data_IF_633639522623
#
_entry.id   IF_633639522623
#
_cell.length_a   1.000
_cell.length_b   1.000
_cell.length_c   1.000
_cell.angle_alpha   90.00
_cell.angle_beta   90.00
_cell.angle_gamma   90.00
#
_symmetry.space_group_name_H-M   'P 1'
#
loop_
_entity.id
_entity.type
_entity.pdbx_description
1 polymer ?
#
# COMPACT_ATOMS: atom_id res chain seq x y z
N UNK A 1 -46.67 19.13 -59.52
CA UNK A 1 -47.03 18.91 -57.76
C UNK A 1 -47.35 17.76 -56.94
N UNK A 2 -47.78 16.75 -57.18
CA UNK A 2 -48.32 15.69 -56.84
C UNK A 2 -46.91 14.71 -56.43
N UNK A 3 -45.78 14.21 -57.03
CA UNK A 3 -44.24 14.52 -56.97
C UNK A 3 -43.35 14.42 -56.12
N UNK A 4 -44.10 16.11 -55.94
CA UNK A 4 -43.01 16.93 -54.89
C UNK A 4 -43.83 16.29 -52.97
N UNK A 5 -44.77 16.22 -53.39
CA UNK A 5 -45.16 16.00 -51.47
C UNK A 5 -45.08 14.49 -51.15
N UNK A 6 -45.15 13.10 -52.24
CA UNK A 6 -44.79 12.16 -52.77
C UNK A 6 -43.19 11.92 -51.81
N UNK A 7 -42.45 12.74 -51.95
CA UNK A 7 -41.14 12.66 -51.55
C UNK A 7 -41.01 13.01 -50.61
N UNK A 8 -42.08 14.19 -49.88
CA UNK A 8 -41.73 14.81 -48.47
C UNK A 8 -42.14 13.74 -47.45
N UNK A 9 -43.45 12.96 -47.98
CA UNK A 9 -44.11 12.09 -47.37
C UNK A 9 -42.84 11.33 -46.97
N UNK A 10 -42.24 10.46 -47.86
CA UNK A 10 -41.41 9.48 -47.91
C UNK A 10 -39.64 10.24 -47.46
N UNK A 11 -39.55 10.79 -47.08
CA UNK A 11 -38.47 11.96 -46.40
C UNK A 11 -38.51 11.28 -44.54
N UNK A 12 -40.18 12.57 -44.78
CA UNK A 12 -40.60 12.63 -42.73
C UNK A 12 -41.02 11.05 -42.31
N UNK A 13 -40.67 9.90 -43.47
CA UNK A 13 -41.23 8.57 -42.66
C UNK A 13 -40.04 8.11 -42.12
N UNK A 14 -39.39 8.00 -43.15
CA UNK A 14 -37.77 7.52 -42.78
C UNK A 14 -36.95 8.31 -42.25
N UNK A 15 -37.03 10.06 -41.69
CA UNK A 15 -36.75 10.19 -40.79
C UNK A 15 -37.40 9.97 -38.91
N UNK A 16 -38.35 9.94 -39.48
CA UNK A 16 -39.53 8.90 -38.56
C UNK A 16 -39.02 7.60 -37.95
N UNK A 17 -38.60 6.57 -38.78
CA UNK A 17 -38.07 5.21 -38.85
C UNK A 17 -37.16 5.64 -38.35
N UNK A 18 -35.88 6.49 -38.99
CA UNK A 18 -35.08 7.07 -37.98
C UNK A 18 -34.95 7.20 -37.05
N UNK A 19 -35.99 8.09 -36.44
CA UNK A 19 -36.26 8.38 -34.99
C UNK A 19 -36.41 7.43 -33.90
N UNK A 20 -37.41 6.57 -34.61
CA UNK A 20 -37.95 5.09 -34.19
C UNK A 20 -36.65 4.04 -33.81
N UNK A 21 -35.53 4.05 -34.60
CA UNK A 21 -34.19 2.92 -34.16
C UNK A 21 -33.00 3.94 -33.78
N UNK A 22 -33.25 5.23 -32.88
CA UNK A 22 -32.66 5.06 -31.66
C UNK A 22 -32.50 4.28 -30.92
N UNK A 23 -30.99 3.48 -31.07
CA UNK A 23 -31.55 2.34 -29.94
C UNK A 23 -31.88 2.65 -28.74
N UNK A 24 -32.69 1.72 -28.15
CA UNK A 24 -32.47 0.99 -27.39
C UNK A 24 -31.83 0.55 -26.41
N UNK A 25 -30.53 1.08 -26.30
CA UNK A 25 -29.32 0.84 -25.34
C UNK A 25 -29.95 -0.07 -23.83
N UNK A 26 -30.32 -1.22 -23.84
CA UNK A 26 -31.13 -1.33 -22.39
C UNK A 26 -29.81 -1.12 -21.29
N UNK A 27 -30.47 -0.35 -20.76
CA UNK A 27 -29.42 0.06 -19.26
C UNK A 27 -28.82 -1.33 -18.85
N UNK A 28 -28.06 -0.59 -18.44
CA UNK A 28 -27.06 -2.17 -17.52
C UNK A 28 -27.75 -2.36 -16.74
N UNK A 29 -27.79 -3.51 -16.59
CA UNK A 29 -28.56 -4.12 -15.13
C UNK A 29 -27.95 -3.84 -13.94
N UNK A 30 -28.48 -3.00 -12.94
CA UNK A 30 -27.62 -2.49 -11.46
C UNK A 30 -27.83 -3.74 -10.36
N UNK A 31 -26.39 -4.10 -10.00
CA UNK A 31 -26.51 -4.82 -8.85
C UNK A 31 -25.95 -3.98 -7.47
N UNK A 32 -26.12 -3.95 -6.33
CA UNK A 32 -26.13 -3.54 -5.26
C UNK A 32 -25.29 -4.22 -4.50
N UNK A 33 -24.02 -3.77 -4.16
CA UNK A 33 -23.06 -4.46 -3.60
C UNK A 33 -22.67 -3.68 -2.50
N UNK A 34 -22.00 -4.20 -1.29
CA UNK A 34 -21.60 -4.82 0.02
C UNK A 34 -20.88 -5.45 0.92
N UNK A 35 -19.94 -5.00 1.34
CA UNK A 35 -18.80 -6.04 1.95
C UNK A 35 -18.36 -6.05 3.50
N UNK A 36 -19.13 -6.79 4.26
CA UNK A 36 -18.30 -6.90 5.47
C UNK A 36 -16.93 -7.65 5.76
N UNK A 37 -16.29 -6.69 6.08
CA UNK A 37 -15.01 -7.56 6.68
C UNK A 37 -14.56 -8.38 8.28
N UNK A 38 -14.98 -9.59 7.76
CA UNK A 38 -14.93 -10.29 9.68
C UNK A 38 -13.77 -10.14 10.12
N UNK A 39 -12.51 -10.13 9.38
CA UNK A 39 -11.20 -10.83 9.95
C UNK A 39 -10.09 -10.77 8.28
N UNK A 40 -9.07 -10.26 9.31
CA UNK A 40 -7.94 -9.69 8.78
C UNK A 40 -6.24 -10.82 9.92
N UNK A 41 -5.49 -12.02 8.90
CA UNK A 41 -5.02 -12.41 9.31
C UNK A 41 -3.93 -12.78 8.68
N UNK A 42 -2.66 -12.91 8.78
CA UNK A 42 -1.59 -13.56 9.07
C UNK A 42 -1.43 -12.41 7.12
N UNK A 43 -0.75 -11.03 8.11
CA UNK A 43 -0.19 -10.05 6.88
C UNK A 43 1.04 -10.40 6.80
N UNK A 44 1.67 -11.21 5.82
CA UNK A 44 2.90 -10.95 4.80
C UNK A 44 3.58 -9.48 4.72
N UNK A 45 4.23 -8.86 4.85
CA UNK A 45 4.84 -7.83 4.03
C UNK A 45 5.82 -7.80 3.17
N UNK A 46 6.63 -9.07 3.72
CA UNK A 46 7.94 -9.42 2.40
C UNK A 46 7.20 -10.51 1.91
N UNK A 47 5.87 -11.19 1.68
CA UNK A 47 5.04 -11.64 0.43
C UNK A 47 4.28 -10.81 -0.37
N UNK A 48 4.08 -9.84 0.15
CA UNK A 48 2.74 -8.92 -0.32
C UNK A 48 1.67 -9.69 -0.20
N UNK A 49 1.10 -9.82 0.78
CA UNK A 49 -0.08 -10.76 1.08
C UNK A 49 -0.66 -10.83 2.44
N UNK A 50 -1.46 -10.94 2.46
CA UNK A 50 -2.97 -11.01 3.66
C UNK A 50 -3.76 -12.17 3.48
N UNK A 51 -4.02 -12.77 4.84
CA UNK A 51 -5.51 -13.62 4.67
C UNK A 51 -6.61 -12.69 5.41
N UNK A 52 -7.81 -12.82 4.43
CA UNK A 52 -8.62 -12.14 5.03
C UNK A 52 -10.12 -13.13 4.46
N UNK A 53 -11.36 -12.98 5.75
CA UNK A 53 -12.51 -13.72 5.81
C UNK A 53 -13.91 -12.33 5.58
N UNK A 54 -14.68 -12.30 4.78
CA UNK A 54 -15.36 -11.15 3.64
C UNK A 54 -16.28 -12.01 3.60
N UNK A 55 -17.41 -11.09 3.81
CA UNK A 55 -18.58 -11.29 3.05
C UNK A 55 -18.93 -10.22 2.41
N UNK A 56 -19.64 -10.59 1.09
CA UNK A 56 -19.92 -10.10 -0.25
C UNK A 56 -21.92 -10.07 -0.10
N UNK A 57 -22.07 -9.06 0.18
CA UNK A 57 -23.99 -9.19 -0.35
C UNK A 57 -24.05 -8.17 -2.11
N UNK A 58 -25.06 -9.16 -2.37
CA UNK A 58 -25.41 -8.78 -3.53
C UNK A 58 -27.67 -8.61 -3.84
N UNK A 59 -27.53 -7.60 -4.54
CA UNK A 59 -28.45 -7.02 -4.23
C UNK A 59 -29.19 -6.77 -5.68
N UNK A 60 -30.38 -7.43 -6.55
CA UNK A 60 -30.22 -7.08 -8.42
C UNK A 60 -31.66 -7.53 -8.28
N UNK A 61 -32.18 -7.18 -9.55
CA UNK A 61 -33.74 -7.04 -9.78
C UNK A 61 -33.86 -8.25 -11.06
N UNK A 62 -32.80 -8.10 -11.85
CA UNK A 62 -32.60 -8.53 -13.53
C UNK A 62 -32.72 -10.28 -12.95
N UNK A 63 -33.38 -11.23 -13.02
CA UNK A 63 -33.42 -12.64 -12.88
C UNK A 63 -32.21 -13.09 -14.13
N UNK A 64 -32.23 -12.76 -14.95
CA UNK A 64 -31.34 -13.33 -16.41
C UNK A 64 -29.62 -13.24 -15.86
N UNK A 65 -29.53 -12.83 -15.15
CA UNK A 65 -28.31 -12.42 -14.24
C UNK A 65 -28.01 -13.19 -12.79
N UNK A 66 -26.71 -13.44 -12.53
CA UNK A 66 -26.53 -14.35 -11.35
C UNK A 66 -25.51 -13.99 -10.94
N UNK A 67 -24.95 -12.45 -10.40
CA UNK A 67 -23.56 -12.12 -9.78
C UNK A 67 -22.57 -12.50 -8.97
N UNK A 68 -23.55 -13.10 -7.98
CA UNK A 68 -22.91 -14.26 -7.32
C UNK A 68 -22.41 -15.51 -7.30
N UNK A 69 -22.64 -15.90 -8.30
CA UNK A 69 -21.76 -17.10 -9.66
C UNK A 69 -20.80 -16.54 -10.39
N UNK A 70 -21.19 -15.42 -10.95
CA UNK A 70 -19.96 -15.04 -11.98
C UNK A 70 -19.09 -14.08 -11.28
N UNK A 71 -18.99 -13.57 -10.01
CA UNK A 71 -18.04 -12.70 -9.50
C UNK A 71 -16.94 -13.58 -9.47
N UNK A 72 -15.56 -12.23 -9.69
CA UNK A 72 -14.04 -13.02 -10.01
C UNK A 72 -13.13 -12.31 -8.77
N UNK A 73 -12.68 -12.79 -7.95
CA UNK A 73 -11.58 -12.29 -6.98
C UNK A 73 -10.23 -12.01 -8.09
N UNK A 74 -9.68 -10.54 -8.36
CA UNK A 74 -8.90 -10.37 -9.23
C UNK A 74 -7.38 -10.74 -8.49
N UNK A 75 -7.34 -10.30 -7.26
CA UNK A 75 -5.84 -10.64 -6.23
C UNK A 75 -5.87 -11.28 -5.27
N UNK A 76 -6.13 -12.56 -5.85
CA UNK A 76 -5.85 -13.92 -5.13
C UNK A 76 -4.10 -13.79 -5.02
N UNK A 77 -4.19 -14.26 -3.68
CA UNK A 77 -2.45 -14.86 -3.75
C UNK A 77 -2.26 -16.37 -4.46
N UNK A 78 -2.67 -17.22 -3.72
CA UNK A 78 -3.10 -18.83 -4.07
C UNK A 78 -4.28 -19.06 -4.56
N UNK A 79 -4.54 -19.12 -5.51
CA UNK A 79 -6.18 -19.94 -6.68
C UNK A 79 -6.76 -20.79 -5.52
N UNK A 80 -5.92 -21.56 -5.17
CA UNK A 80 -6.36 -23.17 -4.28
C UNK A 80 -6.84 -22.79 -2.69
N UNK A 81 -6.29 -21.64 -1.98
CA UNK A 81 -6.52 -21.09 -1.09
C UNK A 81 -7.69 -20.31 -0.59
N UNK A 82 -8.68 -20.23 -1.72
CA UNK A 82 -9.58 -19.77 -1.95
C UNK A 82 -10.85 -20.29 -1.55
N UNK A 83 -11.73 -20.20 -0.36
CA UNK A 83 -13.05 -20.73 -0.24
C UNK A 83 -14.04 -19.73 -0.34
N UNK A 84 -14.84 -20.05 -0.78
CA UNK A 84 -16.19 -19.57 -1.48
C UNK A 84 -17.65 -20.02 -1.21
N UNK A 85 -18.39 -19.71 -0.27
CA UNK A 85 -19.35 -20.07 0.25
C UNK A 85 -20.92 -18.99 0.02
N UNK A 86 -21.41 -20.03 -0.36
CA UNK A 86 -23.00 -19.28 -0.62
C UNK A 86 -23.43 -19.36 1.16
N UNK A 87 -24.10 -18.51 1.68
CA UNK A 87 -24.93 -18.55 2.72
C UNK A 87 -26.20 -18.71 2.29
N UNK A 88 -26.84 -18.51 1.41
CA UNK A 88 -28.09 -19.06 0.74
C UNK A 88 -27.71 -20.40 -0.08
N UNK A 89 -28.39 -21.40 0.05
CA UNK A 89 -28.38 -21.90 -0.72
C UNK A 89 -28.95 -21.52 -2.54
N UNK A 90 -30.11 -20.89 -2.53
CA UNK A 90 -30.93 -20.11 -3.35
C UNK A 90 -30.63 -18.53 -3.25
N UNK A 91 -30.75 -17.46 -4.36
CA UNK A 91 -31.22 -16.12 -3.55
C UNK A 91 -32.59 -15.89 -3.25
N UNK A 92 -32.12 -15.13 -2.20
CA UNK A 92 -33.72 -14.64 -1.54
C UNK A 92 -34.55 -13.65 -1.73
N UNK A 93 -35.79 -13.89 -2.58
CA UNK A 93 -36.11 -12.48 -2.20
C UNK A 93 -36.69 -11.34 -1.63
N UNK A 94 -36.34 -10.50 -1.50
CA UNK A 94 -36.66 -9.63 -0.79
C UNK A 94 -37.82 -8.91 -0.62
N UNK A 95 -38.86 -8.61 0.43
CA UNK A 95 -39.66 -7.52 0.44
C UNK A 95 -40.05 -6.31 -0.58
N UNK A 96 -38.48 -5.76 -1.36
CA UNK A 96 -38.42 -4.71 -1.83
C UNK A 96 -38.48 -5.32 -3.75
N UNK A 97 -38.96 -7.39 -3.42
CA UNK A 97 -38.65 -7.71 -4.73
C UNK A 97 -37.09 -7.88 -5.58
N UNK A 98 -36.61 -7.28 -4.78
CA UNK A 98 -35.31 -7.37 -5.20
C UNK A 98 -34.28 -8.95 -4.68
N UNK A 99 -33.51 -9.48 -5.71
CA UNK A 99 -33.07 -10.85 -5.10
C UNK A 99 -32.00 -10.88 -4.58
N UNK A 100 -31.58 -11.50 -3.59
CA UNK A 100 -30.31 -11.26 -2.28
C UNK A 100 -29.29 -12.47 -2.16
N UNK A 101 -28.52 -12.01 -2.32
CA UNK A 101 -27.25 -13.49 -1.75
C UNK A 101 -26.22 -12.72 -1.22
N UNK A 102 -26.01 -13.70 -0.12
CA UNK A 102 -24.27 -13.26 0.43
C UNK A 102 -23.13 -14.64 0.50
N UNK A 103 -22.01 -14.08 -0.51
CA UNK A 103 -20.83 -14.55 -0.19
C UNK A 103 -20.32 -14.38 0.88
N UNK A 104 -19.97 -15.65 1.30
CA UNK A 104 -18.50 -15.74 2.28
C UNK A 104 -17.22 -15.84 1.49
N UNK A 105 -16.02 -15.26 1.20
CA UNK A 105 -14.94 -15.98 0.97
C UNK A 105 -13.85 -15.36 1.76
N UNK A 106 -13.07 -16.45 2.03
CA UNK A 106 -11.70 -16.60 3.00
C UNK A 106 -10.74 -16.81 2.07
N UNK A 107 -9.82 -16.50 2.43
CA UNK A 107 -8.38 -16.63 1.37
C UNK A 107 -7.23 -15.85 1.55
N UNK A 108 -5.90 -15.98 0.60
CA UNK A 108 -5.05 -14.94 0.62
C UNK A 108 -4.82 -14.26 -0.35
N UNK A 109 -4.90 -12.97 0.09
CA UNK A 109 -4.66 -11.54 -1.03
C UNK A 109 -3.54 -10.90 -1.12
N UNK A 110 -3.08 -10.77 -2.40
CA UNK A 110 -2.07 -10.48 -3.22
C UNK A 110 -2.18 -8.17 -3.06
N UNK A 111 -1.53 -7.79 -2.49
CA UNK A 111 -1.11 -6.57 -2.01
C UNK A 111 0.17 -6.00 -2.57
N UNK A 112 0.59 -5.12 -3.62
CA UNK A 112 1.94 -4.19 -3.15
C UNK A 112 2.02 -3.72 -2.80
N UNK A 113 2.76 -3.65 -1.55
CA UNK A 113 2.91 -2.40 -0.20
C UNK A 113 4.32 -1.95 -0.61
N UNK A 114 4.01 -0.18 -0.26
CA UNK A 114 5.30 0.91 -0.41
C UNK A 114 6.00 0.88 1.08
N UNK A 115 7.06 1.15 1.34
CA UNK A 115 8.14 1.30 2.30
C UNK A 115 9.06 2.52 2.26
N UNK A 116 8.00 3.09 1.23
CA UNK A 116 9.28 4.46 0.95
C UNK A 116 9.32 5.49 2.61
N UNK A 117 8.13 5.38 3.07
CA UNK A 117 8.33 6.23 4.69
C UNK A 117 8.08 5.06 5.73
N UNK A 118 8.98 3.87 5.61
CA UNK A 118 8.94 2.70 6.73
C UNK A 118 9.61 3.48 8.16
N UNK A 119 8.96 4.18 9.14
CA UNK A 119 8.34 2.88 9.60
C UNK A 119 6.97 3.69 9.95
N UNK A 120 6.86 4.66 9.32
CA UNK A 120 5.32 5.82 9.18
C UNK A 120 4.68 5.35 8.02
N UNK A 121 4.81 4.17 7.63
CA UNK A 121 4.23 4.09 6.31
C UNK A 121 2.80 4.00 6.65
N UNK A 122 1.49 3.79 5.92
CA UNK A 122 0.56 3.81 5.84
C UNK A 122 0.12 2.40 4.68
N UNK A 123 -0.72 1.80 4.80
CA UNK A 123 -0.93 0.68 3.92
C UNK A 123 -2.23 0.73 3.30
N UNK A 124 -2.63 0.07 2.40
CA UNK A 124 -4.10 -0.14 2.00
C UNK A 124 -4.13 -2.01 1.70
N UNK A 125 -4.96 -2.50 2.41
CA UNK A 125 -5.73 -4.16 2.18
C UNK A 125 -6.63 -4.05 1.06
N UNK A 126 -6.35 -4.40 0.14
CA UNK A 126 -7.25 -4.24 -1.13
C UNK A 126 -7.76 -5.45 -1.43
N UNK A 127 -9.13 -6.02 -1.44
CA UNK A 127 -10.11 -7.08 -2.05
C UNK A 127 -10.60 -6.20 -3.33
N UNK A 128 -10.06 -6.90 -4.71
CA UNK A 128 -10.61 -6.46 -5.55
C UNK A 128 -11.40 -7.49 -6.40
N UNK A 129 -12.27 -7.31 -6.84
CA UNK A 129 -13.58 -8.05 -7.74
C UNK A 129 -14.21 -7.47 -8.94
N UNK A 130 -14.89 -8.27 -10.01
CA UNK A 130 -15.84 -7.95 -11.00
C UNK A 130 -16.32 -8.90 -11.17
N UNK A 131 -17.58 -8.64 -12.23
CA UNK A 131 -18.32 -10.15 -12.68
C UNK A 131 -17.21 -10.33 -14.22
N UNK A 132 -17.15 -11.76 -14.75
CA UNK A 132 -16.38 -12.32 -15.41
C UNK A 132 -17.35 -12.65 -16.41
N UNK A 133 -18.60 -12.66 -16.24
CA UNK A 133 -19.93 -12.50 -17.32
C UNK A 133 -19.97 -11.48 -18.03
N UNK A 134 -20.10 -10.57 -17.65
CA UNK A 134 -21.13 -9.48 -18.06
C UNK A 134 -19.94 -8.06 -17.90
N UNK A 135 -20.07 -7.55 -19.25
CA UNK A 135 -19.33 -6.62 -19.32
C UNK A 135 -20.14 -5.40 -18.78
N UNK A 136 -19.43 -3.76 -18.61
CA UNK A 136 -20.41 -2.87 -18.00
C UNK A 136 -21.34 -2.05 -18.77
N UNK A 137 -21.35 -2.67 -20.25
CA UNK A 137 -23.10 -2.14 -21.00
C UNK A 137 -24.20 -3.21 -20.62
N UNK A 138 -23.97 -4.26 -20.05
CA UNK A 138 -25.06 -5.02 -19.90
C UNK A 138 -25.03 -5.45 -18.23
N UNK A 139 -23.85 -4.97 -17.39
CA UNK A 139 -23.54 -5.12 -15.50
C UNK A 139 -23.02 -3.89 -14.89
N UNK A 140 -23.41 -3.21 -14.72
CA UNK A 140 -22.63 -3.07 -13.17
C UNK A 140 -23.34 -2.79 -11.87
N UNK A 141 -21.84 -3.03 -11.16
CA UNK A 141 -21.77 -3.09 -9.63
C UNK A 141 -22.18 -1.08 -9.06
N UNK A 142 -23.82 -1.16 -8.20
CA UNK A 142 -23.13 0.57 -7.69
C UNK A 142 -23.12 -0.25 -5.78
N UNK A 143 -23.07 1.06 -5.33
CA UNK A 143 -22.53 0.92 -3.96
C UNK A 143 -23.53 0.58 -2.97
N UNK A 144 -23.74 0.03 -2.03
CA UNK A 144 -25.16 0.12 -0.98
C UNK A 144 -25.25 1.43 -0.36
N UNK A 145 -26.11 1.54 0.43
CA UNK A 145 -26.33 3.14 1.35
C UNK A 145 -25.26 2.71 2.70
N UNK A 146 -25.09 1.73 2.85
CA UNK A 146 -23.63 1.23 3.66
C UNK A 146 -22.64 0.21 3.35
N UNK A 147 -22.25 0.83 2.36
CA UNK A 147 -21.66 -0.49 1.21
C UNK A 147 -20.38 -1.26 2.00
N UNK A 148 -19.91 -0.22 3.21
CA UNK A 148 -18.71 -1.46 3.68
C UNK A 148 -18.76 -1.17 5.21
N UNK A 149 -18.46 -2.51 6.17
CA UNK A 149 -18.39 -2.35 7.53
C UNK A 149 -17.38 -3.29 7.75
N UNK A 150 -16.47 -3.14 8.89
CA UNK A 150 -15.57 -3.71 9.44
C UNK A 150 -15.62 -4.19 10.84
N UNK A 151 -16.03 -5.45 11.31
CA UNK A 151 -15.83 -6.37 12.48
C UNK A 151 -15.13 -5.16 13.32
N UNK A 152 -15.97 -4.42 14.39
CA UNK A 152 -15.17 -3.87 15.73
C UNK A 152 -14.48 -4.62 16.48
N UNK A 153 -14.13 -5.67 16.84
CA UNK A 153 -13.34 -7.00 17.59
C UNK A 153 -12.67 -7.29 16.50
N UNK A 154 -11.94 -7.05 15.18
CA UNK A 154 -11.07 -7.10 14.26
C UNK A 154 -10.19 -6.22 15.06
N UNK A 155 -8.32 -7.30 15.49
CA UNK A 155 -7.46 -6.23 15.78
C UNK A 155 -6.06 -6.98 14.88
N UNK A 156 -5.38 -5.91 14.46
CA UNK A 156 -4.69 -6.45 13.38
C UNK A 156 -3.37 -6.29 14.20
N UNK A 157 -2.20 -7.22 14.65
CA UNK A 157 -1.31 -6.97 15.68
C UNK A 157 0.29 -6.36 14.49
N UNK A 158 0.37 -5.21 15.46
CA UNK A 158 1.14 -4.24 14.95
C UNK A 158 0.97 -3.30 14.49
N UNK A 159 -0.49 -2.76 13.78
CA UNK A 159 -1.31 -2.16 13.26
C UNK A 159 -2.75 -1.85 13.56
N UNK A 160 -2.98 -0.16 13.68
CA UNK A 160 -4.39 0.20 13.71
C UNK A 160 -4.89 0.25 12.67
N UNK A 161 -6.33 -0.53 12.33
CA UNK A 161 -7.51 -0.45 11.34
C UNK A 161 -7.95 0.73 11.23
N UNK A 162 -8.08 1.17 9.92
CA UNK A 162 -8.87 2.42 9.77
C UNK A 162 -10.34 1.84 9.14
N UNK A 163 -11.35 3.06 9.35
CA UNK A 163 -12.76 2.42 8.45
C UNK A 163 -12.19 2.27 7.28
N UNK A 164 -13.07 1.04 6.65
CA UNK A 164 -12.71 0.71 5.50
C UNK A 164 -13.37 1.69 4.10
N UNK A 165 -13.02 1.22 3.09
CA UNK A 165 -13.65 2.14 1.87
C UNK A 165 -14.28 1.00 0.83
N UNK A 166 -15.45 1.24 0.15
CA UNK A 166 -15.78 0.47 -0.94
C UNK A 166 -16.05 1.20 -2.15
N UNK A 167 -14.97 1.00 -3.43
CA UNK A 167 -15.42 1.85 -4.16
C UNK A 167 -15.16 1.08 -5.63
N UNK A 168 -16.19 2.02 -6.69
CA UNK A 168 -16.73 1.13 -7.95
C UNK A 168 -15.41 2.28 -8.84
N UNK A 169 -15.15 1.59 -9.71
CA UNK A 169 -14.87 2.28 -10.95
C UNK A 169 -14.70 0.93 -12.33
N UNK A 170 -14.71 1.61 -13.57
CA UNK A 170 -15.45 0.58 -15.00
C UNK A 170 -13.58 0.92 -14.84
N UNK A 171 -13.23 -0.46 -15.50
CA UNK A 171 -12.09 -1.24 -15.79
C UNK A 171 -11.66 -1.29 -17.18
N UNK A 172 -11.06 -0.64 -18.00
CA UNK A 172 -10.98 -1.02 -19.41
C UNK A 172 -9.61 -1.75 -19.61
N UNK A 173 -9.79 -2.93 -20.33
CA UNK A 173 -8.51 -3.62 -20.51
C UNK A 173 -7.66 -3.02 -21.72
N UNK A 174 -6.71 -3.24 -21.70
CA UNK A 174 -5.93 -2.58 -22.72
C UNK A 174 -5.89 -3.91 -24.00
N UNK A 175 -6.48 -4.46 -23.94
CA UNK A 175 -7.40 -6.27 -24.56
C UNK A 175 -8.08 -6.78 -25.45
N UNK A 176 -8.49 -7.33 -26.76
CA UNK A 176 -9.66 -8.03 -26.74
C UNK A 176 -9.28 -9.11 -26.17
N UNK A 177 -8.17 -9.90 -25.31
CA UNK A 177 -8.17 -11.10 -24.96
C UNK A 177 -8.04 -11.85 -26.32
N UNK A 178 -7.83 -11.62 -27.59
CA UNK A 178 -7.58 -12.36 -28.91
C UNK A 178 -8.78 -12.28 -29.42
N UNK A 179 -10.15 -11.92 -29.40
CA UNK A 179 -11.32 -12.15 -29.91
C UNK A 179 -11.51 -11.07 -30.59
N UNK A 180 -10.88 -11.54 -31.93
CA UNK A 180 -10.68 -11.16 -33.40
C UNK A 180 -12.45 -10.52 -34.55
N UNK A 181 -13.42 -11.18 -33.68
CA UNK A 181 -14.86 -10.25 -34.06
C UNK A 181 -15.06 -9.00 -32.89
N UNK A 182 -13.91 -8.80 -32.02
CA UNK A 182 -14.27 -7.64 -31.38
C UNK A 182 -12.88 -5.83 -32.18
N UNK A 183 -13.65 -5.25 -31.98
CA UNK A 183 -12.66 -3.87 -32.46
C UNK A 183 -12.10 -3.11 -31.08
N UNK A 184 -13.39 -3.47 -30.13
CA UNK A 184 -12.94 -2.38 -28.68
C UNK A 184 -12.48 -3.42 -27.55
N UNK A 185 -12.05 -2.71 -26.68
CA UNK A 185 -11.70 -3.36 -25.35
C UNK A 185 -12.52 -3.94 -24.21
N UNK A 186 -12.37 -4.50 -23.52
CA UNK A 186 -13.31 -5.29 -22.78
C UNK A 186 -13.64 -4.17 -21.99
N UNK A 187 -14.28 -3.97 -21.02
CA UNK A 187 -14.54 -2.65 -19.99
C UNK A 187 -15.54 -3.76 -18.62
N UNK A 188 -15.30 -3.40 -17.61
CA UNK A 188 -15.65 -4.48 -16.51
C UNK A 188 -16.17 -3.32 -15.86
N UNK A 189 -17.04 -3.27 -14.48
CA UNK A 189 -17.18 -2.38 -13.46
C UNK A 189 -16.52 -3.69 -12.17
N UNK A 190 -15.62 -2.90 -11.85
CA UNK A 190 -14.64 -3.13 -10.86
C UNK A 190 -15.10 -2.83 -9.44
N UNK A 191 -14.96 -3.13 -7.90
CA UNK A 191 -15.51 -3.37 -6.76
C UNK A 191 -14.04 -3.30 -6.25
N UNK A 192 -13.70 -2.79 -5.41
CA UNK A 192 -12.26 -2.81 -4.79
C UNK A 192 -13.17 -1.92 -3.32
N UNK A 193 -12.61 -3.01 -2.09
CA UNK A 193 -12.97 -2.72 -0.79
C UNK A 193 -11.42 -2.67 -0.22
N UNK A 194 -11.20 -1.49 0.48
CA UNK A 194 -10.37 -1.25 0.97
C UNK A 194 -10.06 -0.79 2.53
N UNK A 195 -9.11 -1.40 3.06
CA UNK A 195 -9.14 -1.66 4.61
C UNK A 195 -7.83 -0.67 5.15
N UNK A 196 -7.84 0.55 5.34
CA UNK A 196 -6.31 1.04 5.43
C UNK A 196 -5.89 0.86 7.04
N UNK A 197 -4.68 0.41 7.37
CA UNK A 197 -3.71 0.42 8.19
C UNK A 197 -2.93 1.11 8.24
N UNK A 198 -2.34 1.66 9.31
CA UNK A 198 -1.24 1.84 9.74
C UNK A 198 -0.41 1.45 11.14
N UNK A 199 0.79 1.70 11.30
CA UNK A 199 1.91 1.06 12.46
C UNK A 199 1.57 2.36 13.67
N UNK A 200 1.53 1.87 14.68
CA UNK A 200 1.59 2.83 15.71
C UNK A 200 2.95 3.26 15.85
N UNK A 201 2.85 4.88 15.36
CA UNK A 201 4.13 5.59 14.93
C UNK A 201 5.01 5.57 16.01
N UNK A 202 5.13 6.02 17.37
CA UNK A 202 5.48 5.88 18.83
C UNK A 202 6.30 4.84 19.08
N UNK A 203 5.73 3.72 19.38
CA UNK A 203 6.65 2.55 20.34
C UNK A 203 7.18 1.57 18.17
N UNK A 204 7.03 1.85 16.98
CA UNK A 204 7.40 1.51 16.28
C UNK A 204 8.91 2.15 16.26
N UNK A 205 8.60 3.92 15.90
CA UNK A 205 9.82 3.95 15.30
C UNK A 205 10.94 4.33 17.13
N UNK A 206 10.43 4.02 18.40
CA UNK A 206 11.72 3.66 19.44
C UNK A 206 12.15 2.56 19.56
N UNK A 207 11.20 1.42 18.93
CA UNK A 207 12.15 0.06 18.71
C UNK A 207 12.54 -0.13 17.05
N UNK A 208 13.40 0.56 16.51
CA UNK A 208 13.64 0.58 15.46
C UNK A 208 14.90 1.73 15.71
N UNK A 209 14.42 3.30 16.00
CA UNK A 209 15.35 3.97 16.01
C UNK A 209 16.93 4.22 17.26
N UNK A 210 16.00 3.87 18.21
CA UNK A 210 16.87 3.73 19.42
C UNK A 210 18.17 2.44 19.59
N UNK A 211 18.23 1.52 18.71
CA UNK A 211 19.27 1.08 18.32
C UNK A 211 20.41 1.88 18.04
N UNK A 212 20.46 2.44 16.80
CA UNK A 212 20.88 3.18 16.21
C UNK A 212 21.43 4.27 16.62
N UNK A 213 20.39 5.22 17.39
CA UNK A 213 20.70 6.47 18.30
C UNK A 213 22.03 5.80 19.63
N UNK A 214 21.98 5.11 20.19
CA UNK A 214 22.48 3.96 21.01
C UNK A 214 23.73 4.34 20.54
N UNK A 215 24.16 3.76 19.52
CA UNK A 215 25.26 3.82 18.85
C UNK A 215 26.24 4.46 18.36
N UNK A 216 25.08 5.23 18.06
CA UNK A 216 25.63 6.60 17.85
C UNK A 216 26.52 7.78 18.74
N UNK A 217 25.80 7.47 19.52
CA UNK A 217 25.62 7.86 20.86
C UNK A 217 27.41 6.83 21.77
N UNK A 218 27.28 6.10 21.52
CA UNK A 218 28.82 5.07 21.89
C UNK A 218 29.85 5.57 20.70
N UNK A 219 29.54 5.65 19.68
CA UNK A 219 30.25 6.28 18.58
C UNK A 219 31.02 7.41 19.30
N UNK A 220 30.12 8.28 19.65
CA UNK A 220 30.77 9.37 20.18
C UNK A 220 31.59 9.64 21.13
N UNK A 221 31.88 9.15 21.98
CA UNK A 221 32.73 9.03 22.97
C UNK A 221 34.18 9.05 22.38
N UNK A 222 34.09 8.10 21.16
CA UNK A 222 35.71 8.42 20.34
C UNK A 222 35.78 9.53 20.33
N UNK A 223 35.38 10.87 20.35
CA UNK A 223 35.71 12.00 20.22
C UNK A 223 36.00 12.88 21.87
N UNK A 224 35.31 12.12 22.53
CA UNK A 224 35.51 12.28 24.40
C UNK A 224 36.91 12.11 24.30
N UNK A 225 37.08 10.53 24.35
CA UNK A 225 38.29 10.76 25.04
C UNK A 225 39.47 11.50 24.92
N UNK A 226 40.99 11.62 25.69
CA UNK A 226 41.69 12.03 25.30
C UNK A 226 42.92 11.52 23.99
N UNK A 227 43.52 12.10 23.68
CA UNK A 227 43.53 12.02 22.64
C UNK A 227 45.19 10.86 22.39
N UNK A 228 45.72 10.74 23.38
CA UNK A 228 46.64 9.52 23.87
C UNK A 228 45.94 8.22 24.19
N UNK A 229 44.87 8.01 23.83
CA UNK A 229 44.13 6.72 23.85
C UNK A 229 43.80 6.56 22.49
N UNK A 230 44.34 6.49 21.68
CA UNK A 230 44.60 6.11 20.24
C UNK A 230 43.71 4.63 19.88
N UNK A 231 44.16 4.09 20.78
CA UNK A 231 44.10 2.75 20.21
C UNK A 231 42.07 1.80 20.90
N UNK A 232 41.87 3.01 22.00
CA UNK A 232 40.50 2.91 22.69
C UNK A 232 39.80 3.69 21.43
N UNK A 233 40.06 4.87 20.85
CA UNK A 233 39.29 5.64 20.03
C UNK A 233 38.98 5.01 18.55
N UNK A 234 40.09 4.36 18.43
CA UNK A 234 39.74 3.47 17.04
C UNK A 234 39.03 2.63 17.46
N UNK A 235 39.14 1.34 18.49
CA UNK A 235 38.52 0.48 18.67
C UNK A 235 36.75 0.93 18.45
N UNK A 236 36.47 1.92 19.54
CA UNK A 236 35.14 2.52 19.80
C UNK A 236 34.29 2.57 18.47
N UNK A 237 35.29 3.50 17.13
CA UNK A 237 34.78 3.84 16.18
C UNK A 237 34.40 2.31 15.43
N UNK A 238 35.30 1.21 15.17
CA UNK A 238 35.70 0.21 14.67
C UNK A 238 34.11 -0.40 15.12
N UNK A 239 34.02 -0.72 16.56
CA UNK A 239 33.21 -1.47 17.18
C UNK A 239 31.26 -0.93 16.44
N UNK A 240 31.59 0.67 16.97
CA UNK A 240 30.60 0.94 16.47
C UNK A 240 30.35 0.89 15.19
N UNK A 241 30.81 1.06 13.79
CA UNK A 241 30.54 0.74 12.60
C UNK A 241 29.65 -0.71 12.32
N UNK A 242 30.52 -1.36 13.35
CA UNK A 242 30.32 -3.25 13.03
C UNK A 242 28.75 -3.31 13.70
N UNK A 243 28.62 -2.63 14.75
CA UNK A 243 27.43 -2.63 15.68
C UNK A 243 25.95 -2.09 14.66
N UNK A 244 26.57 -0.84 13.63
CA UNK A 244 25.42 -0.28 12.56
C UNK A 244 25.44 -1.13 11.52
N UNK A 245 26.25 -2.10 11.30
CA UNK A 245 26.23 -2.81 9.92
C UNK A 245 24.58 -3.89 10.82
N UNK A 246 25.09 -4.63 11.80
CA UNK A 246 24.37 -5.46 12.42
C UNK A 246 23.11 -5.27 12.49
N UNK A 247 22.60 -4.07 12.81
CA UNK A 247 21.37 -3.14 13.13
C UNK A 247 20.69 -3.49 11.63
N UNK A 248 21.46 -2.97 11.06
CA UNK A 248 20.35 -2.60 9.50
C UNK A 248 20.50 -3.89 9.13
N UNK A 249 21.46 -4.84 9.06
CA UNK A 249 20.91 -6.72 8.33
C UNK A 249 19.82 -6.78 9.66
N UNK A 250 19.61 -6.84 10.54
CA UNK A 250 18.64 -6.91 11.59
C UNK A 250 17.20 -6.72 10.76
N UNK A 251 17.47 -4.86 10.64
CA UNK A 251 16.10 -4.46 10.01
C UNK A 251 15.87 -4.90 8.77
N UNK A 252 16.62 -5.18 7.92
CA UNK A 252 16.31 -5.88 6.48
C UNK A 252 15.91 -7.02 6.46
N UNK A 253 16.38 -7.55 7.74
CA UNK A 253 15.44 -9.32 7.51
C UNK A 253 13.61 -8.92 7.87
N UNK A 254 13.40 -8.42 8.09
CA UNK A 254 11.56 -7.63 8.34
C UNK A 254 11.13 -7.32 7.27
N UNK A 255 11.57 -6.65 6.29
CA UNK A 255 11.11 -6.10 5.49
C UNK A 255 11.56 -6.62 3.81
N UNK A 256 9.92 -6.89 2.59
CA UNK A 256 10.94 -7.11 1.63
C UNK A 256 11.76 -6.43 0.49
N UNK A 257 12.70 -7.35 0.04
CA UNK A 257 13.49 -6.78 -1.08
C UNK A 257 12.70 -5.55 -2.02
N UNK A 258 13.04 -4.45 -1.48
CA UNK A 258 13.19 -3.64 -2.81
C UNK A 258 14.05 -2.12 -3.24
N UNK A 259 13.83 -2.47 -4.53
CA UNK A 259 14.57 -1.26 -5.49
C UNK A 259 14.99 -0.26 -4.98
N UNK A 260 14.84 0.59 -3.90
CA UNK A 260 14.75 1.65 -3.35
C UNK A 260 14.75 1.69 -2.29
N UNK A 261 15.37 3.21 -1.53
CA UNK A 261 16.51 2.94 -0.46
C UNK A 261 14.79 3.41 0.59
N UNK A 262 14.61 2.85 1.71
CA UNK A 262 13.78 3.25 2.51
C UNK A 262 14.35 4.25 3.30
N UNK A 263 13.09 4.76 4.50
CA UNK A 263 13.84 5.71 5.38
C UNK A 263 14.82 5.74 6.25
N UNK A 264 14.73 4.13 6.36
CA UNK A 264 15.87 3.28 7.89
C UNK A 264 16.88 3.34 6.88
N UNK A 265 17.16 2.86 5.38
CA UNK A 265 18.56 3.05 5.13
C UNK A 265 19.32 4.39 4.96
N UNK A 266 18.02 5.27 4.80
CA UNK A 266 19.15 6.68 4.91
C UNK A 266 19.10 6.98 6.29
N UNK A 267 18.37 6.38 7.43
CA UNK A 267 19.47 6.94 8.79
C UNK A 267 20.40 5.97 9.10
N UNK A 268 20.56 4.19 8.75
CA UNK A 268 22.05 3.87 8.58
C UNK A 268 23.05 4.41 7.98
N UNK A 269 22.64 5.01 6.78
CA UNK A 269 23.65 5.65 5.92
C UNK A 269 23.75 7.10 6.61
N UNK A 270 23.36 7.79 7.11
CA UNK A 270 24.00 9.05 8.25
C UNK A 270 24.73 8.79 9.30
N UNK A 271 24.02 7.12 10.16
CA UNK A 271 25.31 6.87 10.90
C UNK A 271 26.16 6.14 10.50
N UNK A 272 26.78 5.38 9.08
CA UNK A 272 27.67 5.25 8.81
C UNK A 272 28.63 6.84 8.60
N UNK A 273 28.01 7.74 7.73
CA UNK A 273 28.65 8.75 7.79
C UNK A 273 28.95 9.33 9.43
N UNK A 274 28.58 9.51 10.33
CA UNK A 274 28.81 10.17 11.52
C UNK A 274 29.82 9.36 11.97
N UNK A 275 30.32 8.00 12.03
CA UNK A 275 31.28 6.78 12.55
C UNK A 275 32.41 7.15 11.85
N UNK A 276 32.38 6.91 10.43
CA UNK A 276 33.67 7.43 9.56
C UNK A 276 34.32 8.91 9.67
N UNK A 277 33.18 9.72 9.62
CA UNK A 277 33.34 11.29 10.08
C UNK A 277 34.58 11.30 11.55
N UNK A 278 33.73 10.35 12.33
CA UNK A 278 34.12 10.63 13.76
C UNK A 278 35.91 9.98 13.63
N UNK A 279 35.92 8.90 13.39
CA UNK A 279 37.17 8.12 12.80
C UNK A 279 38.10 9.06 11.87
N UNK A 280 37.76 9.64 10.86
CA UNK A 280 38.15 10.49 10.34
C UNK A 280 39.15 11.87 11.13
N UNK A 281 38.30 12.26 11.98
CA UNK A 281 38.54 13.21 12.84
C UNK A 281 40.02 13.06 14.02
N UNK A 282 39.44 11.56 14.51
CA UNK A 282 40.06 10.88 15.66
C UNK A 282 41.64 10.80 14.34
N UNK A 283 42.02 10.48 13.79
CA UNK A 283 42.98 10.51 13.07
C UNK A 283 43.95 11.81 12.62
N UNK A 284 43.11 12.67 12.39
CA UNK A 284 43.62 13.64 11.79
C UNK A 284 44.40 14.68 13.18
N UNK A 285 43.33 14.52 14.33
CA UNK A 285 43.66 14.86 15.40
C UNK A 285 44.86 14.32 16.40
N UNK A 286 44.69 13.21 15.81
CA UNK A 286 46.30 12.30 16.64
C UNK A 286 47.36 12.50 15.84
N UNK A 287 47.67 12.73 14.23
CA UNK A 287 48.49 13.65 14.15
C UNK A 287 49.26 14.66 14.23
N UNK A 288 48.06 15.68 14.39
CA UNK A 288 48.32 16.83 14.82
C UNK A 288 48.95 17.05 15.91
N UNK A 289 49.15 16.11 17.16
CA UNK A 289 49.33 15.85 18.59
C UNK A 289 50.40 15.14 18.19
N UNK A 290 51.07 14.11 17.63
CA UNK A 290 51.92 13.93 17.43
C UNK A 290 53.24 15.15 16.21
N UNK A 291 52.97 16.08 15.69
CA UNK A 291 53.29 17.18 15.58
C UNK A 291 54.09 18.04 16.44
N UNK A 292 53.11 17.55 17.95
CA UNK A 292 53.29 18.40 18.79
C UNK A 292 51.90 19.52 19.40
N UNK A 293 51.19 19.78 18.12
CA UNK A 293 50.32 20.89 18.01
C UNK A 293 48.95 20.50 18.98
N UNK A 294 49.43 19.98 20.45
CA UNK A 294 48.65 19.47 20.77
C UNK A 294 46.80 20.15 21.28
N UNK A 295 47.28 22.15 21.12
CA UNK A 295 46.21 22.21 21.35
C UNK A 295 45.25 22.45 20.18
N UNK A 296 45.83 22.35 18.77
CA UNK A 296 45.01 22.49 17.50
C UNK A 296 44.47 20.79 17.58
N UNK A 297 45.00 20.23 17.89
CA UNK A 297 44.66 18.36 17.81
C UNK A 297 43.41 18.58 18.98
N UNK A 298 43.34 18.78 20.31
CA UNK A 298 42.09 19.47 20.58
C UNK A 298 41.37 20.04 20.46
N UNK A 299 41.91 21.34 20.13
CA UNK A 299 40.39 22.16 19.18
C UNK A 299 39.90 21.43 17.67
N UNK A 300 40.13 20.99 16.87
CA UNK A 300 39.83 19.85 15.60
C UNK A 300 38.48 18.87 16.52
N UNK A 301 39.16 18.00 17.53
CA UNK A 301 38.51 17.21 18.57
C UNK A 301 37.07 17.79 18.67
N UNK A 302 37.32 18.63 19.14
CA UNK A 302 35.88 19.87 20.15
C UNK A 302 35.11 20.08 18.69
N UNK A 303 35.44 21.07 18.44
CA UNK A 303 34.92 21.28 16.79
C UNK A 303 33.91 20.04 16.47
N UNK A 304 34.98 19.12 15.58
CA UNK A 304 34.77 18.03 14.99
C UNK A 304 33.40 17.45 15.46
N UNK A 305 33.33 17.20 16.83
CA UNK A 305 32.43 16.57 17.40
C UNK A 305 30.97 16.89 17.62
N UNK A 306 31.22 18.86 17.81
CA UNK A 306 30.11 19.40 17.91
C UNK A 306 29.53 19.49 16.30
N UNK A 307 29.88 19.68 15.03
CA UNK A 307 29.64 19.75 13.78
C UNK A 307 29.37 18.26 13.10
N UNK A 308 29.66 16.94 13.35
CA UNK A 308 28.80 15.73 13.15
C UNK A 308 27.83 15.29 13.90
N UNK A 309 27.86 15.87 15.19
CA UNK A 309 26.45 15.64 15.93
C UNK A 309 25.81 16.29 15.75
N UNK A 310 25.77 17.58 15.51
CA UNK A 310 24.79 19.06 15.01
C UNK A 310 23.94 18.12 13.72
N UNK A 311 25.03 17.98 12.89
CA UNK A 311 24.91 17.43 11.24
C UNK A 311 23.68 16.48 11.38
N UNK A 312 24.44 15.37 12.09
CA UNK A 312 23.72 14.10 12.18
C UNK A 312 22.21 14.45 12.42
N UNK A 313 22.29 15.03 13.45
CA UNK A 313 20.44 15.06 14.55
C UNK A 313 20.09 16.57 13.50
N UNK A 314 20.28 16.83 12.84
CA UNK A 314 20.01 17.77 11.15
C UNK A 314 18.88 17.16 10.46
N UNK A 315 19.75 16.35 10.08
CA UNK A 315 19.52 15.47 8.71
C UNK A 315 18.80 14.68 9.13
N UNK A 316 19.03 13.54 10.22
CA UNK A 316 17.72 12.73 10.62
C UNK A 316 16.42 13.73 11.23
N UNK A 317 16.52 14.73 11.96
CA UNK A 317 15.78 15.33 11.86
C UNK A 317 14.87 16.33 10.86
N UNK A 318 15.39 16.19 10.30
CA UNK A 318 14.67 16.69 8.36
C UNK A 318 13.95 15.12 7.77
N UNK A 319 14.88 13.82 7.42
CA UNK A 319 14.25 13.00 7.38
C UNK A 319 13.00 12.29 8.49
N UNK A 320 12.88 12.44 9.61
CA UNK A 320 11.37 12.03 10.28
C UNK A 320 10.54 13.07 10.04
N UNK A 321 10.67 14.41 9.77
CA UNK A 321 9.65 15.01 9.70
C UNK A 321 8.93 15.17 7.89
N UNK A 322 10.40 14.47 7.37
CA UNK A 322 9.88 14.52 5.76
C UNK A 322 8.79 12.99 5.64
N UNK A 323 9.29 11.74 6.34
CA UNK A 323 8.31 10.95 6.33
C UNK A 323 7.33 10.59 7.02
N UNK A 324 7.28 11.82 7.96
CA UNK A 324 5.70 11.90 8.87
C UNK A 324 4.74 12.76 7.77
N UNK A 325 5.42 13.55 6.77
CA UNK A 325 4.37 14.37 6.12
C UNK A 325 4.14 13.78 5.37
N UNK A 326 4.63 12.69 4.15
CA UNK A 326 4.62 11.84 3.46
C UNK A 326 3.39 10.77 3.89
N UNK A 327 3.49 10.09 4.90
CA UNK A 327 2.95 8.69 5.69
C UNK A 327 1.64 9.18 6.05
#
# INVERSE_FOLDING_TARGET
MKYHFLRILVTCFVCWLWLLARDCQAQPAKVIVGAYVNDIQALNLREHSYAADVYLWFRWTDSSISPYETVEVLNPNELWGHVTDKIYEQPVQLPSGDLYQVLRIQGRFSRKFFFNSYPFDRQELTIEFEDSAHEADRMVYVADEKPVAVNPDLKLPGFRVSPAQLKIKEFRYPTTFGDTRRTESHCYSRVQVSVPIRRPTLTTSLKLLLPVFSVVLGASIMLRLRINYVDARIGTGITALLAVVAIQLTANDTMPNVDYLVMMDKIHLCAYGYVLAGLGIVLASTRRADSGEIESANALQRKGFWVITLLFITVVLCLLSYAIWMG
#
